data_IF_548973740149
#
_entry.id   IF_548973740149
#
_cell.length_a   1.000
_cell.length_b   1.000
_cell.length_c   1.000
_cell.angle_alpha   90.00
_cell.angle_beta   90.00
_cell.angle_gamma   90.00
#
_symmetry.space_group_name_H-M   'P 1'
#
loop_
_entity.id
_entity.type
_entity.pdbx_description
1 polymer ?
#
# COMPACT_ATOMS: atom_id res chain seq x y z
N UNK A 1 -20.02 -13.62 4.25
CA UNK A 1 -20.34 -13.51 5.37
C UNK A 1 -19.08 -12.66 6.76
N UNK A 2 -18.56 -11.79 6.08
CA UNK A 2 -17.15 -11.25 6.65
C UNK A 2 -17.39 -9.98 6.74
N UNK A 3 -18.19 -8.60 6.32
CA UNK A 3 -17.73 -7.76 6.90
C UNK A 3 -19.51 -6.70 7.16
N UNK A 4 -19.80 -7.54 8.44
CA UNK A 4 -21.13 -7.09 8.98
C UNK A 4 -20.30 -6.95 10.78
N UNK A 5 -19.54 -6.17 11.00
CA UNK A 5 -19.50 -5.53 12.28
C UNK A 5 -18.40 -4.66 12.17
N UNK A 6 -18.43 -3.08 12.46
CA UNK A 6 -17.97 -2.38 13.23
C UNK A 6 -18.78 -1.15 13.41
N UNK A 7 -18.73 -1.74 14.87
CA UNK A 7 -19.76 -0.59 15.82
C UNK A 7 -19.05 -0.72 17.20
N UNK A 8 -17.94 0.47 17.88
CA UNK A 8 -17.36 -0.23 18.95
C UNK A 8 -15.79 0.04 18.99
N UNK A 9 -14.86 1.40 18.75
CA UNK A 9 -13.54 0.98 18.68
C UNK A 9 -13.61 2.24 20.56
N UNK A 10 -12.94 1.29 21.21
CA UNK A 10 -12.11 1.62 22.75
C UNK A 10 -10.73 2.10 22.58
N UNK A 11 -10.32 3.29 22.48
CA UNK A 11 -9.14 3.37 22.46
C UNK A 11 -8.83 3.64 24.17
N UNK A 12 -7.71 2.18 24.24
CA UNK A 12 -7.07 2.07 25.54
C UNK A 12 -5.96 3.54 25.76
N UNK A 13 -5.73 3.15 27.13
CA UNK A 13 -4.21 4.05 26.88
C UNK A 13 -2.91 3.79 26.82
N UNK A 14 -2.25 4.34 26.36
CA UNK A 14 -1.22 3.88 26.21
C UNK A 14 -0.32 4.26 27.15
N UNK A 15 0.55 3.70 27.99
CA UNK A 15 1.37 3.91 28.80
C UNK A 15 2.35 4.90 28.38
N UNK A 16 2.47 6.15 28.81
CA UNK A 16 3.63 7.04 28.72
C UNK A 16 4.89 7.06 29.58
N UNK A 17 6.03 6.78 28.47
CA UNK A 17 7.29 6.81 29.70
C UNK A 17 7.38 8.16 29.35
N UNK A 18 8.12 8.79 30.26
CA UNK A 18 8.84 10.10 29.89
C UNK A 18 9.91 10.08 29.40
N UNK A 19 9.85 10.48 28.56
CA UNK A 19 11.22 11.15 27.98
C UNK A 19 10.88 12.10 27.23
N UNK A 20 11.65 13.66 27.38
CA UNK A 20 11.32 14.81 27.12
C UNK A 20 12.03 14.21 25.31
N UNK A 21 10.73 14.09 24.11
CA UNK A 21 10.90 13.99 22.87
C UNK A 21 10.01 15.39 22.52
N UNK A 22 10.63 15.84 21.77
CA UNK A 22 9.89 16.86 20.85
C UNK A 22 9.27 15.96 19.79
N UNK A 23 7.75 16.17 19.53
CA UNK A 23 6.83 15.33 19.13
C UNK A 23 6.77 15.84 17.65
N UNK A 24 7.13 15.26 16.64
CA UNK A 24 6.21 15.50 15.36
C UNK A 24 5.20 15.14 15.15
N UNK A 25 3.81 15.41 15.41
CA UNK A 25 2.77 15.09 14.44
C UNK A 25 2.48 14.35 13.33
N UNK A 26 2.55 13.07 13.21
CA UNK A 26 2.36 12.52 12.51
C UNK A 26 0.93 11.88 12.15
N UNK A 27 -0.14 12.93 12.02
CA UNK A 27 -1.73 12.56 11.73
C UNK A 27 -1.47 12.03 10.79
N UNK A 28 -0.93 11.89 9.24
CA UNK A 28 -1.17 11.32 8.56
C UNK A 28 -0.80 9.40 8.61
N UNK A 29 -0.10 9.34 9.85
CA UNK A 29 -0.21 7.90 10.04
C UNK A 29 -1.23 7.02 10.72
N UNK A 30 -2.85 7.84 11.15
CA UNK A 30 -3.43 7.17 11.56
C UNK A 30 -4.17 7.03 10.68
N UNK A 31 -4.37 8.17 9.91
CA UNK A 31 -5.16 7.80 8.48
C UNK A 31 -5.19 6.30 7.87
N UNK A 32 -4.03 5.62 7.88
CA UNK A 32 -4.26 4.40 7.30
C UNK A 32 -4.96 2.72 8.17
N UNK A 33 -4.86 3.22 9.51
CA UNK A 33 -5.43 2.18 10.64
C UNK A 33 -6.87 2.56 10.48
N UNK A 34 -7.47 3.97 10.95
CA UNK A 34 -8.44 4.24 10.84
C UNK A 34 -9.67 4.56 10.30
N UNK A 35 -9.27 4.99 8.70
CA UNK A 35 -9.94 5.56 7.59
C UNK A 35 -9.56 4.11 6.47
N UNK A 36 -8.42 4.57 6.16
CA UNK A 36 -8.33 3.31 4.89
C UNK A 36 -8.81 2.10 5.21
N UNK A 37 -8.74 1.02 6.45
CA UNK A 37 -9.35 0.13 6.93
C UNK A 37 -10.88 -0.04 6.68
N UNK A 38 -11.31 1.02 7.10
CA UNK A 38 -12.71 1.02 7.09
C UNK A 38 -13.01 1.05 5.55
N UNK A 39 -12.43 1.81 4.62
CA UNK A 39 -12.83 1.58 2.98
C UNK A 39 -12.09 0.31 2.20
N UNK A 40 -11.62 -0.74 2.84
CA UNK A 40 -11.06 -1.71 2.11
C UNK A 40 -12.12 -2.52 1.64
N UNK A 41 -12.99 -3.07 2.86
CA UNK A 41 -13.99 -3.95 3.12
C UNK A 41 -14.88 -3.30 1.94
N UNK A 42 -15.35 -2.29 1.87
CA UNK A 42 -16.82 -1.55 1.03
C UNK A 42 -15.94 -1.59 -0.30
N UNK A 43 -15.11 -1.33 -0.87
CA UNK A 43 -14.27 -0.67 -2.28
C UNK A 43 -14.48 -2.63 -2.66
N UNK A 44 -13.94 -3.67 -1.75
CA UNK A 44 -13.44 -4.84 -1.76
C UNK A 44 -15.25 -5.73 -2.42
N UNK A 45 -15.78 -5.22 -1.47
CA UNK A 45 -17.92 -6.12 -1.89
C UNK A 45 -17.40 -5.56 -3.21
N UNK A 46 -16.97 -4.40 -3.53
CA UNK A 46 -17.45 -3.98 -5.12
C UNK A 46 -16.74 -4.63 -6.14
N UNK A 47 -15.36 -5.02 -5.92
CA UNK A 47 -14.34 -5.50 -6.77
C UNK A 47 -15.05 -6.96 -7.14
N UNK A 48 -15.18 -7.70 -6.13
CA UNK A 48 -15.66 -9.03 -5.93
C UNK A 48 -16.57 -9.40 -6.83
N UNK A 49 -17.72 -8.72 -7.49
CA UNK A 49 -18.84 -8.85 -8.50
C UNK A 49 -18.14 -8.09 -9.82
N UNK A 50 -17.31 -7.29 -10.17
CA UNK A 50 -16.86 -7.15 -10.76
C UNK A 50 -16.33 -8.17 -12.50
N UNK A 51 -17.17 -7.86 -12.71
CA UNK A 51 -16.84 -8.88 -14.66
C UNK A 51 -15.66 -8.22 -15.35
N UNK A 52 -14.45 -8.99 -14.97
CA UNK A 52 -13.18 -8.83 -15.81
C UNK A 52 -13.07 -9.09 -16.91
N UNK A 53 -14.14 -9.61 -17.86
CA UNK A 53 -14.01 -9.89 -19.03
C UNK A 53 -14.41 -9.20 -20.04
N UNK A 54 -15.43 -7.86 -19.50
CA UNK A 54 -15.97 -6.90 -20.04
C UNK A 54 -15.11 -5.85 -20.71
N UNK A 55 -15.22 -6.02 -22.18
CA UNK A 55 -14.43 -4.77 -22.78
C UNK A 55 -14.49 -3.24 -22.26
N UNK A 56 -15.11 -3.03 -21.73
CA UNK A 56 -15.64 -1.84 -21.26
C UNK A 56 -15.55 -1.42 -19.77
N UNK A 57 -14.24 -1.64 -19.23
CA UNK A 57 -14.11 -2.34 -18.32
C UNK A 57 -14.06 -0.88 -17.14
N UNK A 58 -14.93 -0.47 -16.47
CA UNK A 58 -15.26 0.57 -15.48
C UNK A 58 -14.73 0.15 -14.00
N UNK A 59 -14.27 0.76 -12.86
CA UNK A 59 -14.27 1.01 -11.40
C UNK A 59 -15.70 1.52 -11.49
N UNK A 60 -16.13 0.72 -10.25
CA UNK A 60 -17.33 1.68 -9.97
C UNK A 60 -17.44 2.91 -8.97
N UNK A 61 -18.60 3.87 -9.37
CA UNK A 61 -17.94 4.59 -8.66
C UNK A 61 -17.97 5.07 -6.94
N UNK A 62 -18.38 3.94 -6.63
CA UNK A 62 -18.35 3.91 -4.94
C UNK A 62 -16.59 3.34 -4.82
N UNK A 63 -16.44 2.76 -5.76
CA UNK A 63 -15.02 1.47 -5.56
C UNK A 63 -13.91 2.77 -5.92
N UNK A 64 -14.04 3.14 -6.78
CA UNK A 64 -13.19 4.64 -7.38
C UNK A 64 -12.73 5.47 -6.36
N UNK A 65 -14.33 5.98 -5.66
CA UNK A 65 -13.84 7.57 -5.28
C UNK A 65 -13.34 6.76 -3.62
N UNK A 66 -13.73 5.71 -2.95
CA UNK A 66 -12.71 5.24 -2.02
C UNK A 66 -11.58 4.80 -2.09
N UNK A 67 -10.90 3.95 -3.29
CA UNK A 67 -9.83 3.76 -3.84
C UNK A 67 -8.80 4.64 -3.39
N UNK A 68 -9.36 5.82 -4.24
CA UNK A 68 -8.26 7.26 -4.75
C UNK A 68 -8.15 8.28 -3.17
N UNK A 69 -9.55 8.30 -2.55
CA UNK A 69 -9.25 8.25 -1.16
C UNK A 69 -7.95 8.00 -0.29
N UNK A 70 -8.70 6.40 0.04
CA UNK A 70 -7.45 5.54 0.44
C UNK A 70 -6.25 5.66 -0.03
N UNK A 71 -5.83 5.85 -1.27
CA UNK A 71 -4.45 6.02 -2.00
C UNK A 71 -3.84 7.50 -1.42
N UNK A 72 -4.70 8.54 -1.70
CA UNK A 72 -4.24 10.09 -1.09
C UNK A 72 -3.88 9.98 0.16
N UNK A 73 -5.04 9.26 1.39
CA UNK A 73 -4.52 9.18 2.20
C UNK A 73 -3.16 8.54 3.02
N UNK A 74 -3.16 7.10 1.93
CA UNK A 74 -2.04 6.29 2.32
C UNK A 74 -0.62 6.99 2.01
N UNK A 75 -0.75 7.64 0.81
CA UNK A 75 0.28 8.25 0.54
C UNK A 75 0.51 9.62 1.19
N UNK A 76 -0.31 11.05 1.70
CA UNK A 76 0.25 11.65 2.65
C UNK A 76 0.94 10.98 3.99
N UNK A 77 0.15 9.31 4.56
CA UNK A 77 1.12 8.76 5.30
C UNK A 77 2.52 8.40 5.26
N UNK A 78 2.86 7.75 4.20
CA UNK A 78 4.39 7.73 3.83
C UNK A 78 4.91 8.85 3.92
N UNK A 79 4.54 10.04 3.35
CA UNK A 79 5.25 11.42 3.06
C UNK A 79 5.49 12.19 4.93
N UNK A 80 4.59 12.07 5.25
CA UNK A 80 4.13 12.20 7.23
C UNK A 80 5.40 11.64 7.35
N UNK A 81 5.56 10.22 7.53
CA UNK A 81 6.71 9.60 7.86
C UNK A 81 8.32 9.87 7.02
N UNK A 82 8.33 10.03 5.97
CA UNK A 82 9.09 10.76 5.42
C UNK A 82 9.85 12.02 6.19
N UNK A 83 8.39 13.14 6.54
CA UNK A 83 9.21 14.40 7.19
C UNK A 83 9.84 13.72 8.27
N UNK A 84 9.05 13.07 9.22
CA UNK A 84 9.43 12.85 10.41
C UNK A 84 11.00 12.26 10.40
N UNK A 85 11.19 11.13 9.52
CA UNK A 85 12.80 10.75 9.43
C UNK A 85 14.07 11.53 9.46
N UNK A 86 13.46 12.61 8.16
CA UNK A 86 14.10 13.36 7.44
C UNK A 86 14.73 14.31 9.45
N UNK A 87 13.53 15.30 9.83
CA UNK A 87 13.73 15.84 10.86
C UNK A 87 14.68 14.97 12.21
N UNK A 88 14.60 13.71 11.82
CA UNK A 88 15.12 13.22 13.10
C UNK A 88 16.77 12.99 12.66
N UNK A 89 16.87 12.84 11.72
CA UNK A 89 18.30 12.70 11.03
C UNK A 89 19.10 14.24 10.90
N UNK A 90 18.33 15.28 10.72
CA UNK A 90 18.72 16.60 10.94
C UNK A 90 19.65 17.13 11.66
N UNK A 91 18.85 16.53 13.23
CA UNK A 91 19.66 16.68 14.49
C UNK A 91 20.87 15.90 14.72
N UNK A 92 21.26 14.96 13.45
CA UNK A 92 22.47 14.27 13.64
C UNK A 92 23.53 14.84 12.80
N UNK A 93 22.87 15.93 11.65
CA UNK A 93 23.81 16.71 10.94
C UNK A 93 23.14 16.68 9.64
N UNK A 94 23.95 16.97 8.42
CA UNK A 94 23.63 17.37 7.62
C UNK A 94 22.77 16.14 6.66
N UNK A 95 21.58 16.33 6.35
CA UNK A 95 20.52 15.61 5.85
C UNK A 95 19.92 15.37 4.58
N UNK A 96 20.59 14.58 3.49
CA UNK A 96 20.45 14.10 2.19
C UNK A 96 19.10 14.67 2.10
N UNK A 97 18.34 14.84 0.72
CA UNK A 97 17.21 15.34 0.11
C UNK A 97 16.44 14.41 -0.37
N UNK A 98 16.94 12.95 -0.14
CA UNK A 98 16.07 11.75 -0.74
C UNK A 98 16.18 10.61 0.51
N UNK A 99 14.93 10.42 0.83
CA UNK A 99 14.73 9.23 1.90
C UNK A 99 15.66 8.02 1.94
N UNK A 100 15.68 7.36 0.41
CA UNK A 100 16.29 6.57 0.04
C UNK A 100 17.87 6.73 0.07
N UNK A 101 18.57 8.13 0.35
CA UNK A 101 19.65 8.33 0.50
C UNK A 101 20.43 7.98 2.08
N UNK A 102 18.88 8.04 2.83
CA UNK A 102 19.12 8.05 4.61
C UNK A 102 19.55 6.58 4.94
N UNK A 103 18.45 5.83 3.98
CA UNK A 103 18.06 4.43 4.17
C UNK A 103 19.89 3.53 3.45
N UNK A 104 20.08 4.06 2.24
CA UNK A 104 21.60 3.97 2.02
C UNK A 104 22.92 4.21 3.03
N UNK A 105 22.56 5.30 3.75
CA UNK A 105 23.58 5.67 4.81
C UNK A 105 23.76 4.36 5.78
N UNK A 106 22.58 3.99 6.25
CA UNK A 106 22.59 2.79 6.82
C UNK A 106 23.24 1.59 6.73
N UNK A 107 23.05 1.45 5.40
CA UNK A 107 23.48 0.59 4.26
C UNK A 107 23.53 0.42 2.94
N UNK A 108 25.51 0.64 2.59
CA UNK A 108 25.35 1.00 1.47
C UNK A 108 25.17 0.02 0.22
N UNK A 109 24.94 -1.42 0.57
CA UNK A 109 24.00 -2.21 -0.34
C UNK A 109 22.49 -2.60 -0.48
N UNK A 110 21.79 -1.30 0.22
CA UNK A 110 20.58 -0.68 0.21
C UNK A 110 19.88 -0.48 -1.32
N UNK A 111 19.14 -0.94 -2.14
CA UNK A 111 19.11 -0.38 -3.80
C UNK A 111 18.07 1.00 -3.43
N UNK A 112 18.76 1.55 -3.21
CA UNK A 112 18.68 3.36 -3.03
C UNK A 112 17.65 3.80 -4.57
N UNK A 113 18.20 3.74 -5.93
CA UNK A 113 17.62 4.05 -6.85
C UNK A 113 16.07 3.60 -7.15
N UNK A 114 16.16 2.11 -7.24
CA UNK A 114 15.07 0.76 -7.17
C UNK A 114 13.59 1.70 -5.96
N UNK A 115 14.30 2.02 -4.87
CA UNK A 115 13.39 2.56 -3.88
C UNK A 115 12.76 3.82 -4.65
N UNK A 116 13.57 4.77 -4.89
CA UNK A 116 13.26 5.92 -5.01
C UNK A 116 12.09 6.11 -6.05
N UNK A 117 12.24 5.10 -6.76
CA UNK A 117 11.38 4.63 -8.41
C UNK A 117 10.04 4.39 -7.84
N UNK A 118 10.23 3.41 -6.75
CA UNK A 118 8.95 2.68 -6.27
C UNK A 118 7.97 3.68 -5.88
N UNK A 119 8.98 4.80 -4.94
CA UNK A 119 8.02 6.09 -3.96
C UNK A 119 7.57 7.01 -4.99
N UNK A 120 8.40 7.35 -6.41
CA UNK A 120 8.13 8.33 -7.32
C UNK A 120 6.68 7.73 -8.03
N UNK A 121 6.29 6.33 -7.98
CA UNK A 121 5.06 5.94 -8.66
C UNK A 121 4.31 5.72 -7.87
N UNK A 122 4.44 5.88 -6.56
CA UNK A 122 3.29 6.19 -5.96
C UNK A 122 2.84 8.12 -5.58
N UNK A 123 3.67 8.55 -5.43
CA UNK A 123 3.80 9.97 -5.37
C UNK A 123 2.91 10.70 -6.67
N UNK A 124 3.29 10.05 -8.32
CA UNK A 124 2.69 10.53 -9.42
C UNK A 124 1.11 10.17 -9.09
N UNK A 125 0.25 8.99 -8.19
CA UNK A 125 -0.65 9.02 -8.05
C UNK A 125 -1.34 10.03 -7.58
N UNK A 126 -0.81 10.48 -6.54
CA UNK A 126 -1.63 11.68 -5.81
C UNK A 126 -1.53 12.79 -7.14
N UNK A 127 -0.43 13.31 -7.69
CA UNK A 127 -0.22 14.13 -8.16
C UNK A 127 -1.12 14.39 -9.56
N UNK A 128 -1.67 13.04 -10.29
CA UNK A 128 -2.59 12.44 -11.17
C UNK A 128 -3.76 12.82 -10.36
N UNK A 129 -4.61 12.05 -9.47
CA UNK A 129 -5.93 13.04 -8.60
C UNK A 129 -5.92 13.88 -7.99
N UNK A 130 -4.88 14.58 -7.55
CA UNK A 130 -5.12 15.59 -7.16
C UNK A 130 -5.30 17.11 -8.10
N UNK A 131 -4.28 16.93 -8.71
CA UNK A 131 -4.51 18.41 -9.66
C UNK A 131 -4.95 17.58 -11.16
N UNK A 132 -5.90 16.71 -11.36
CA UNK A 132 -6.43 15.87 -12.44
C UNK A 132 -6.54 16.85 -13.89
N UNK A 133 -5.22 17.82 -14.18
CA UNK A 133 -4.97 17.77 -15.86
C UNK A 133 -4.14 17.22 -16.66
N UNK A 134 -4.23 15.92 -16.37
CA UNK A 134 -3.75 15.31 -17.58
C UNK A 134 -3.99 14.46 -18.73
N UNK A 135 -4.87 14.10 -17.93
CA UNK A 135 -6.40 13.70 -18.76
C UNK A 135 -7.40 14.74 -19.11
N UNK A 136 -7.63 14.71 -20.20
CA UNK A 136 -9.01 15.47 -21.18
C UNK A 136 -10.24 14.28 -20.97
N UNK A 137 -11.50 14.75 -20.58
CA UNK A 137 -11.85 13.30 -20.59
C UNK A 137 -13.45 13.78 -20.83
N UNK A 138 -13.77 13.12 -22.33
CA UNK A 138 -15.20 13.38 -22.67
C UNK A 138 -16.24 12.26 -22.48
N UNK A 139 -17.13 12.12 -21.32
CA UNK A 139 -18.44 11.27 -21.54
C UNK A 139 -19.59 11.81 -22.23
N UNK A 140 -20.36 10.57 -22.29
CA UNK A 140 -21.41 10.24 -22.76
C UNK A 140 -22.65 9.53 -22.26
N UNK A 141 -23.41 10.16 -21.67
CA UNK A 141 -23.96 9.26 -20.56
C UNK A 141 -25.25 9.32 -20.90
N UNK A 142 -26.09 8.17 -20.57
CA UNK A 142 -27.66 8.35 -20.74
C UNK A 142 -28.09 9.01 -20.01
N UNK A 143 -29.11 9.72 -20.62
CA UNK A 143 -29.76 10.88 -19.73
C UNK A 143 -30.71 10.20 -18.35
N UNK A 144 -30.91 8.76 -18.83
CA UNK A 144 -32.49 8.21 -18.36
C UNK A 144 -31.89 7.38 -17.05
N UNK A 145 -30.60 6.79 -17.51
CA UNK A 145 -30.01 5.24 -16.63
C UNK A 145 -29.33 5.95 -16.06
N UNK A 146 -28.45 6.92 -16.42
CA UNK A 146 -26.76 7.77 -15.68
C UNK A 146 -25.62 6.48 -16.22
N UNK A 147 -25.63 5.77 -17.29
CA UNK A 147 -25.38 4.94 -17.74
C UNK A 147 -24.05 5.90 -19.11
N UNK A 148 -22.44 5.52 -18.12
CA UNK A 148 -21.77 5.88 -19.01
C UNK A 148 -21.89 4.75 -20.47
N UNK A 149 -21.97 5.43 -21.55
CA UNK A 149 -21.97 5.68 -23.21
C UNK A 149 -20.82 4.95 -23.75
N UNK A 150 -20.05 6.40 -23.21
CA UNK A 150 -19.11 6.71 -24.34
C UNK A 150 -17.93 7.35 -23.38
N UNK A 151 -16.85 6.94 -23.15
CA UNK A 151 -15.83 7.26 -22.29
C UNK A 151 -14.32 7.64 -23.21
N UNK A 152 -14.27 8.91 -23.80
CA UNK A 152 -12.58 9.12 -24.41
C UNK A 152 -11.91 9.93 -23.95
N UNK A 153 -10.62 9.56 -24.02
CA UNK A 153 -9.97 9.66 -22.76
C UNK A 153 -8.24 9.79 -22.88
N UNK A 154 -7.84 11.73 -23.54
CA UNK A 154 -6.82 12.28 -23.99
C UNK A 154 -5.68 13.00 -23.32
N UNK A 155 -4.41 11.88 -23.32
CA UNK A 155 -3.54 12.49 -22.39
C UNK A 155 -3.35 13.93 -22.93
N UNK A 156 -3.65 15.26 -22.33
CA UNK A 156 -3.08 16.73 -22.62
C UNK A 156 -1.71 16.92 -22.84
N UNK A 157 -1.74 17.10 -24.26
CA UNK A 157 -0.34 17.56 -24.47
C UNK A 157 0.40 18.22 -24.18
N UNK A 158 1.78 18.25 -23.63
CA UNK A 158 2.54 19.21 -22.87
C UNK A 158 2.02 19.71 -21.73
N UNK A 159 1.19 18.75 -20.50
CA UNK A 159 1.44 19.16 -19.46
C UNK A 159 2.07 17.27 -18.65
N UNK A 160 1.84 16.30 -19.34
CA UNK A 160 2.23 15.14 -18.63
C UNK A 160 3.87 14.91 -19.55
N UNK A 161 4.09 15.16 -20.68
CA UNK A 161 5.51 15.13 -21.51
C UNK A 161 6.32 15.67 -20.89
N UNK A 162 6.20 16.85 -20.87
CA UNK A 162 7.19 18.00 -20.19
C UNK A 162 7.24 18.03 -18.45
N UNK A 163 6.86 17.07 -17.81
CA UNK A 163 6.99 16.83 -16.40
C UNK A 163 8.21 15.66 -16.47
N UNK A 164 9.88 15.51 -16.39
CA UNK A 164 10.63 14.78 -16.27
C UNK A 164 10.44 13.68 -15.85
N UNK A 165 9.70 14.04 -14.24
CA UNK A 165 9.05 13.02 -13.50
C UNK A 165 8.20 12.08 -14.02
N UNK A 166 7.12 12.54 -14.19
CA UNK A 166 5.85 11.45 -14.87
C UNK A 166 6.63 10.73 -16.45
N UNK A 167 6.98 11.44 -16.96
CA UNK A 167 7.41 10.19 -18.13
C UNK A 167 8.41 9.12 -17.76
N UNK A 168 9.46 9.43 -16.96
CA UNK A 168 10.45 8.39 -16.23
C UNK A 168 9.25 7.47 -15.63
N UNK A 169 8.42 7.40 -15.18
CA UNK A 169 8.08 6.60 -13.94
C UNK A 169 6.29 6.18 -15.12
N UNK A 170 6.00 6.52 -15.90
CA UNK A 170 4.63 6.28 -16.82
C UNK A 170 5.27 6.03 -17.83
N UNK A 171 4.27 4.50 -17.95
CA UNK A 171 3.91 3.91 -19.53
C UNK A 171 2.77 4.98 -19.83
N UNK A 172 3.12 5.76 -21.17
CA UNK A 172 1.62 6.69 -21.43
C UNK A 172 0.86 5.87 -22.31
N UNK A 173 1.35 4.99 -22.84
CA UNK A 173 0.55 3.82 -23.61
C UNK A 173 -0.33 2.96 -23.34
N UNK A 174 -0.07 2.41 -22.00
CA UNK A 174 -0.23 1.27 -21.10
C UNK A 174 -1.51 2.07 -20.08
N UNK A 175 -1.05 3.27 -20.27
CA UNK A 175 -2.10 4.71 -19.29
C UNK A 175 -1.31 3.71 -17.88
N UNK A 176 -0.55 3.38 -17.38
CA UNK A 176 -0.13 3.04 -16.37
C UNK A 176 1.31 3.13 -15.86
N UNK A 177 1.61 3.28 -14.42
CA UNK A 177 3.05 3.67 -13.95
C UNK A 177 3.72 2.10 -14.65
N UNK A 178 5.47 2.11 -14.47
CA UNK A 178 6.08 1.09 -14.93
C UNK A 178 6.76 0.36 -14.28
N UNK A 179 6.03 0.54 -13.12
CA UNK A 179 7.19 -0.69 -12.26
C UNK A 179 5.86 -1.27 -11.43
N UNK A 180 4.90 -0.20 -10.93
CA UNK A 180 3.81 -0.72 -9.97
C UNK A 180 2.91 -1.00 -10.75
N UNK A 181 2.63 -0.71 -12.07
CA UNK A 181 1.79 -1.12 -13.40
C UNK A 181 -0.06 -0.14 -12.59
N UNK A 182 0.39 0.83 -11.99
CA UNK A 182 -0.42 1.77 -11.22
C UNK A 182 -1.68 2.35 -12.19
N UNK A 183 -2.54 2.55 -12.42
CA UNK A 183 -3.33 3.17 -13.23
C UNK A 183 -3.15 4.67 -12.57
N UNK A 184 -2.95 5.34 -14.20
CA UNK A 184 -2.60 6.73 -14.13
C UNK A 184 -4.23 7.50 -14.54
N UNK A 185 -5.01 6.86 -15.05
CA UNK A 185 -6.02 7.29 -15.47
C UNK A 185 -6.85 7.34 -14.02
N UNK A 186 -7.36 8.74 -13.30
CA UNK A 186 -8.21 8.69 -12.20
C UNK A 186 -9.15 7.83 -12.39
N UNK A 187 -10.13 7.89 -13.46
CA UNK A 187 -11.70 7.04 -13.33
C UNK A 187 -11.37 5.32 -13.31
N UNK A 188 -9.95 4.87 -13.56
CA UNK A 188 -9.52 3.59 -13.65
C UNK A 188 -9.19 2.66 -11.88
N UNK A 189 -8.77 3.42 -11.21
CA UNK A 189 -8.42 3.76 -10.06
C UNK A 189 -9.18 2.96 -9.08
N UNK A 190 -8.95 1.33 -8.60
CA UNK A 190 -9.87 0.79 -8.37
C UNK A 190 -8.90 0.36 -6.67
N UNK A 191 -9.58 -0.86 -6.24
CA UNK A 191 -9.14 -2.02 -5.72
C UNK A 191 -7.60 -2.43 -5.72
N UNK A 192 -7.01 -2.63 -7.12
CA UNK A 192 -6.27 -2.58 -7.29
C UNK A 192 -5.13 -2.24 -7.23
N UNK A 193 -5.07 -0.94 -7.39
CA UNK A 193 -4.58 0.04 -7.01
C UNK A 193 -4.09 0.54 -5.53
N UNK A 194 -5.07 0.50 -4.93
CA UNK A 194 -5.24 0.86 -3.38
C UNK A 194 -4.27 -0.34 -2.69
N UNK A 195 -5.09 -1.44 -3.02
CA UNK A 195 -4.18 -2.78 -2.68
C UNK A 195 -2.56 -2.83 -2.68
N UNK A 196 -2.13 -2.10 -4.13
CA UNK A 196 -1.06 -2.30 -4.04
C UNK A 196 0.17 -0.92 -3.45
N UNK A 197 -0.74 0.09 -3.21
CA UNK A 197 -0.32 1.06 -2.77
C UNK A 197 0.17 0.82 -1.05
N UNK A 198 -0.88 0.25 -0.63
CA UNK A 198 -0.95 -0.17 0.68
C UNK A 198 0.27 -1.23 1.22
N UNK A 199 0.49 -2.25 0.15
CA UNK A 199 1.44 -3.19 0.60
C UNK A 199 2.95 -2.52 0.33
N UNK A 200 3.02 -1.70 -0.40
CA UNK A 200 4.41 -0.38 -0.69
C UNK A 200 4.41 0.22 0.77
N UNK A 201 3.30 0.61 1.19
CA UNK A 201 3.11 1.35 2.34
C UNK A 201 4.01 0.56 3.58
N UNK A 202 2.90 -0.38 3.91
CA UNK A 202 3.74 -1.62 4.57
C UNK A 202 5.39 -1.72 4.71
N UNK A 203 5.58 -2.02 3.31
CA UNK A 203 7.39 -2.09 2.77
C UNK A 203 8.03 -0.62 3.44
N UNK A 204 7.52 0.18 3.15
CA UNK A 204 8.02 1.15 3.52
C UNK A 204 8.53 1.69 4.99
N UNK A 205 7.05 1.18 5.56
CA UNK A 205 6.92 1.40 7.12
C UNK A 205 7.89 0.36 7.68
N UNK A 206 7.70 -0.81 7.78
CA UNK A 206 8.92 -1.69 7.78
C UNK A 206 10.25 -1.97 7.96
N UNK A 207 10.81 -1.39 6.30
CA UNK A 207 12.08 -1.36 6.23
C UNK A 207 12.61 -0.02 7.34
N UNK A 208 11.59 1.48 7.28
CA UNK A 208 12.02 2.32 8.16
C UNK A 208 12.29 1.53 9.41
N UNK A 209 11.25 1.08 10.30
CA UNK A 209 11.33 0.10 11.42
C UNK A 209 12.66 -0.22 11.93
N UNK A 210 13.01 -1.34 10.59
CA UNK A 210 14.25 -2.16 10.77
C UNK A 210 15.35 -1.37 10.34
N UNK A 211 15.93 -0.66 9.60
CA UNK A 211 16.75 0.33 9.98
C UNK A 211 16.92 1.55 10.04
N UNK A 212 16.03 2.00 10.64
CA UNK A 212 16.26 3.69 11.54
C UNK A 212 15.84 3.15 13.23
N UNK A 213 15.22 2.21 13.48
CA UNK A 213 14.66 2.05 14.62
C UNK A 213 12.83 2.34 14.43
N UNK A 214 11.98 1.68 15.67
CA UNK A 214 10.46 2.24 15.82
C UNK A 214 10.35 3.74 16.12
N UNK A 215 10.99 4.59 16.71
CA UNK A 215 11.20 5.83 16.94
C UNK A 215 10.66 7.03 15.80
N UNK A 216 11.25 6.33 14.69
CA UNK A 216 11.27 7.33 13.49
C UNK A 216 9.81 6.93 12.75
N UNK A 217 9.60 5.69 12.76
CA UNK A 217 8.37 5.20 12.53
C UNK A 217 7.56 4.39 13.30
N UNK A 218 6.57 5.58 14.29
CA UNK A 218 5.68 4.68 15.37
C UNK A 218 4.47 3.94 14.80
N UNK A 219 4.47 3.64 13.55
CA UNK A 219 3.27 2.85 13.46
C UNK A 219 2.95 1.92 13.84
N UNK A 220 1.51 1.25 14.39
CA UNK A 220 1.11 0.60 14.98
C UNK A 220 -0.33 -0.02 14.63
N UNK A 221 -0.61 -1.31 13.70
CA UNK A 221 -1.73 -0.97 12.94
C UNK A 221 -2.58 -1.86 14.32
N UNK A 222 -3.51 -1.09 14.78
CA UNK A 222 -4.85 -2.07 15.85
C UNK A 222 -6.32 -1.56 15.22
N UNK A 223 -6.25 -2.79 14.57
CA UNK A 223 -8.35 -3.09 14.39
C UNK A 223 -8.35 -3.91 14.97
N UNK A 224 -9.69 -4.13 15.14
CA UNK A 224 -10.64 -5.38 15.76
C UNK A 224 -11.39 -5.95 14.60
N UNK A 225 -10.79 -6.97 14.51
CA UNK A 225 -11.55 -8.11 13.42
C UNK A 225 -12.47 -9.08 14.19
N UNK A 226 -13.99 -9.11 14.03
CA UNK A 226 -14.54 -10.11 14.87
C UNK A 226 -14.21 -9.72 16.40
N UNK A 227 -13.86 -10.88 16.54
CA UNK A 227 -13.08 -11.23 18.21
C UNK A 227 -11.81 -11.43 18.37
N UNK A 228 -10.88 -10.83 17.29
CA UNK A 228 -9.38 -11.16 17.41
C UNK A 228 -8.86 -9.49 16.90
N UNK A 229 -7.98 -9.36 17.43
CA UNK A 229 -7.46 -7.80 17.56
C UNK A 229 -6.53 -8.43 16.26
N UNK A 230 -6.16 -7.24 15.56
CA UNK A 230 -5.27 -7.44 14.32
C UNK A 230 -4.02 -6.60 14.51
N UNK A 231 -2.68 -6.60 14.72
CA UNK A 231 -1.88 -5.56 14.43
C UNK A 231 -1.01 -5.66 13.73
N UNK A 232 -1.00 -6.59 12.62
CA UNK A 232 0.22 -6.66 10.91
C UNK A 232 -1.19 -6.17 9.96
N UNK A 233 -0.40 -5.66 9.05
CA UNK A 233 -1.14 -4.53 8.17
C UNK A 233 -0.79 -5.63 7.07
N UNK A 234 0.45 -6.05 6.89
CA UNK A 234 0.64 -7.32 6.29
C UNK A 234 -0.39 -9.05 6.20
N UNK A 235 -1.12 -9.12 7.44
CA UNK A 235 -1.22 -10.51 7.75
C UNK A 235 -2.80 -9.84 7.36
N UNK A 236 -3.66 -8.41 7.37
CA UNK A 236 -5.27 -7.81 7.20
C UNK A 236 -4.83 -8.29 5.49
N UNK A 237 -4.09 -7.10 5.06
CA UNK A 237 -3.77 -7.28 3.38
C UNK A 237 -3.36 -8.68 2.78
N UNK A 238 -2.95 -9.88 3.64
CA UNK A 238 -2.74 -11.44 3.08
C UNK A 238 -4.11 -11.74 2.86
N UNK A 239 -5.10 -11.21 3.67
CA UNK A 239 -6.75 -11.93 4.05
C UNK A 239 -7.31 -11.33 2.54
N UNK A 240 -6.99 -10.14 2.17
CA UNK A 240 -7.55 -9.32 1.12
C UNK A 240 -7.17 -10.23 -0.29
N UNK A 241 -5.67 -10.34 -0.28
CA UNK A 241 -4.98 -10.80 -1.43
C UNK A 241 -5.35 -12.28 -1.76
N UNK A 242 -5.60 -13.34 -0.70
CA UNK A 242 -6.15 -14.37 -0.79
C UNK A 242 -7.44 -14.82 -1.73
N UNK A 243 -8.29 -13.67 -1.37
CA UNK A 243 -10.00 -13.24 -2.10
C UNK A 243 -9.64 -12.71 -3.46
N UNK A 244 -8.27 -12.12 -4.19
CA UNK A 244 -8.28 -11.75 -5.46
C UNK A 244 -8.80 -12.75 -6.54
N UNK A 245 -9.79 -11.91 -7.39
CA UNK A 245 -10.64 -13.12 -8.54
C UNK A 245 -9.86 -12.51 -9.54
N UNK A 246 -8.93 -11.76 -10.17
CA UNK A 246 -8.41 -11.20 -10.81
C UNK A 246 -6.80 -11.87 -11.24
N UNK A 247 -7.07 -12.68 -11.75
CA UNK A 247 -5.93 -14.03 -12.16
C UNK A 247 -4.80 -13.14 -13.16
N UNK A 248 -5.06 -11.70 -14.20
CA UNK A 248 -4.31 -11.36 -13.97
C UNK A 248 -3.28 -10.28 -13.57
N UNK A 249 -4.47 -9.92 -12.27
CA UNK A 249 -3.74 -8.71 -11.90
C UNK A 249 -2.66 -9.42 -10.40
N UNK A 250 -3.45 -10.61 -10.05
CA UNK A 250 -2.80 -11.53 -9.56
C UNK A 250 -1.59 -12.42 -9.65
N UNK A 251 -0.94 -12.48 -10.88
CA UNK A 251 0.15 -12.85 -11.57
C UNK A 251 0.88 -11.48 -11.65
N UNK A 252 0.55 -10.72 -12.14
CA UNK A 252 1.77 -9.23 -12.29
C UNK A 252 1.57 -9.02 -10.51
N UNK A 253 1.20 -9.09 -9.60
CA UNK A 253 1.39 -8.76 -8.06
C UNK A 253 2.42 -9.58 -7.84
N UNK A 254 2.29 -10.94 -7.78
CA UNK A 254 3.28 -12.17 -7.37
C UNK A 254 4.75 -11.66 -7.96
N UNK A 255 4.82 -11.86 -9.12
CA UNK A 255 5.79 -10.93 -10.03
C UNK A 255 6.71 -9.75 -9.19
N UNK A 256 5.45 -8.95 -9.22
CA UNK A 256 6.47 -7.34 -8.16
C UNK A 256 6.76 -7.80 -7.19
N UNK A 257 6.09 -8.58 -6.43
CA UNK A 257 6.49 -9.06 -4.94
C UNK A 257 7.66 -10.22 -4.79
N UNK A 258 7.87 -10.70 -5.94
CA UNK A 258 9.28 -11.57 -6.14
C UNK A 258 9.95 -10.43 -6.41
N UNK A 259 9.79 -9.76 -6.79
CA UNK A 259 10.99 -8.56 -7.18
C UNK A 259 11.45 -8.13 -6.26
N UNK A 260 10.27 -7.21 -5.06
CA UNK A 260 10.85 -6.42 -4.35
C UNK A 260 10.82 -6.93 -3.03
N UNK A 261 10.94 -8.70 -2.88
CA UNK A 261 11.65 -9.93 -1.62
C UNK A 261 12.94 -9.43 -2.16
N UNK A 262 12.99 -9.95 -3.45
CA UNK A 262 14.54 -10.22 -4.17
C UNK A 262 15.65 -8.61 -3.36
N UNK A 263 15.08 -7.77 -3.35
CA UNK A 263 15.47 -6.84 -3.11
C UNK A 263 16.08 -6.32 -1.78
N UNK A 264 14.53 -6.57 -0.92
CA UNK A 264 14.47 -5.60 0.42
C UNK A 264 14.21 -6.51 1.44
N UNK A 265 14.19 -8.19 0.84
CA UNK A 265 14.00 -8.82 2.58
C UNK A 265 15.20 -9.05 3.30
N UNK A 266 16.05 -8.92 2.98
CA UNK A 266 17.24 -8.54 3.80
C UNK A 266 17.66 -7.74 4.33
N UNK A 267 16.98 -6.35 4.53
CA UNK A 267 17.01 -5.09 5.30
C UNK A 267 16.25 -5.15 6.29
N UNK A 268 14.78 -6.50 6.44
CA UNK A 268 13.78 -6.58 7.35
C UNK A 268 14.22 -7.79 8.65
N UNK A 269 14.67 -6.93 9.81
CA UNK A 269 15.24 -7.55 11.33
C UNK A 269 15.05 -9.07 11.19
N UNK A 270 13.71 -9.47 10.80
CA UNK A 270 13.23 -10.83 10.62
C UNK A 270 12.90 -11.65 9.50
N UNK A 271 12.70 -12.74 8.58
CA UNK A 271 11.96 -13.45 7.89
C UNK A 271 10.95 -13.85 8.18
N UNK A 272 10.45 -13.64 9.42
CA UNK A 272 9.29 -13.59 10.04
C UNK A 272 8.34 -12.25 10.22
N UNK A 273 9.41 -10.96 10.50
CA UNK A 273 8.80 -9.94 10.28
C UNK A 273 8.48 -9.56 9.65
N UNK A 274 7.13 -9.13 10.11
CA UNK A 274 5.65 -9.34 9.06
C UNK A 274 5.20 -7.82 8.28
N UNK A 275 6.37 -7.83 7.26
CA UNK A 275 6.02 -7.19 5.95
C UNK A 275 5.65 -8.18 4.79
N UNK A 276 4.94 -7.41 4.45
CA UNK A 276 3.93 -8.56 3.06
C UNK A 276 4.83 -8.86 2.21
N UNK A 277 5.99 -8.54 1.34
CA UNK A 277 7.06 -9.18 0.79
C UNK A 277 7.52 -10.07 1.71
N UNK A 278 7.90 -10.40 2.93
CA UNK A 278 7.95 -11.53 3.55
C UNK A 278 7.47 -12.27 3.72
N UNK A 279 5.70 -12.13 3.89
CA UNK A 279 4.50 -12.95 4.06
C UNK A 279 4.57 -14.02 3.92
N UNK A 280 5.80 -15.26 2.79
CA UNK A 280 5.73 -16.05 2.30
C UNK A 280 5.92 -17.44 3.45
N UNK A 281 5.45 -18.42 2.17
CA UNK A 281 5.37 -19.96 3.08
C UNK A 281 6.72 -20.58 3.41
N UNK A 282 6.98 -20.36 4.41
CA UNK A 282 8.67 -21.19 4.56
C UNK A 282 8.75 -22.51 4.19
N UNK A 283 8.13 -23.38 3.95
CA UNK A 283 8.19 -24.61 3.11
C UNK A 283 8.90 -24.44 1.94
N UNK A 284 9.81 -25.55 2.27
CA UNK A 284 10.96 -25.71 0.42
C UNK A 284 9.92 -26.15 -0.14
N UNK A 285 9.96 -25.71 -1.85
CA UNK A 285 9.04 -25.57 -2.30
C UNK A 285 7.58 -25.26 -2.43
N UNK A 286 7.46 -24.66 -1.35
CA UNK A 286 6.11 -24.19 -1.04
C UNK A 286 6.20 -22.72 -1.80
N UNK A 287 6.49 -21.55 -1.26
CA UNK A 287 6.63 -20.07 -2.04
C UNK A 287 5.38 -19.24 -1.77
N UNK A 288 4.23 -19.37 -1.29
CA UNK A 288 2.88 -19.10 -1.15
C UNK A 288 3.09 -18.10 -0.84
N UNK A 289 2.65 -16.59 -0.92
CA UNK A 289 2.46 -15.63 -0.46
C UNK A 289 1.44 -15.45 -0.35
N UNK A 290 1.57 -14.47 1.50
CA UNK A 290 0.20 -14.61 2.04
C UNK A 290 -0.17 -15.38 2.82
N UNK A 291 0.97 -15.92 3.58
CA UNK A 291 1.10 -17.29 4.26
C UNK A 291 -0.02 -16.57 5.87
N UNK A 292 0.88 -16.32 6.13
CA UNK A 292 -0.27 -15.71 7.36
C UNK A 292 -1.50 -14.68 7.32
N UNK A 293 -2.22 -15.25 7.45
CA UNK A 293 -3.64 -14.20 7.44
C UNK A 293 -4.36 -14.26 9.10
N UNK A 294 -5.26 -13.21 8.81
CA UNK A 294 -6.30 -13.02 10.40
C UNK A 294 -6.96 -14.84 10.73
N UNK A 295 -7.77 -15.31 9.63
CA UNK A 295 -8.19 -16.33 9.44
C UNK A 295 -7.49 -17.56 9.64
N UNK A 296 -6.60 -17.70 9.25
CA UNK A 296 -5.50 -18.68 9.35
C UNK A 296 -4.65 -19.07 10.19
N UNK A 297 -4.12 -18.08 10.82
CA UNK A 297 -3.27 -17.95 11.76
C UNK A 297 -1.89 -17.64 10.72
N UNK A 298 -1.29 -18.95 11.80
CA UNK A 298 0.38 -19.69 11.18
C UNK A 298 0.18 -20.77 10.19
N UNK A 299 -0.84 -20.97 9.62
CA UNK A 299 -1.20 -22.21 8.90
C UNK A 299 -1.25 -21.58 7.16
N UNK A 300 -0.36 -22.79 6.65
CA UNK A 300 -0.40 -22.12 5.11
C UNK A 300 -1.54 -22.62 4.65
N UNK A 301 -2.34 -21.72 3.36
CA UNK A 301 -3.48 -22.57 2.53
C UNK A 301 -3.31 -23.61 1.94
N UNK A 302 -2.00 -23.50 1.21
CA UNK A 302 -1.12 -24.67 -0.07
C UNK A 302 -0.85 -25.52 0.28
N UNK A 303 0.04 -26.06 1.20
CA UNK A 303 0.96 -27.20 1.85
C UNK A 303 0.67 -27.42 3.43
N UNK A 304 -0.52 -26.75 4.04
CA UNK A 304 -1.04 -27.05 5.52
C UNK A 304 0.52 -26.87 6.24
N UNK A 305 1.00 -26.47 6.05
CA UNK A 305 2.34 -25.97 7.04
C UNK A 305 1.96 -25.24 8.26
N UNK A 306 2.07 -25.57 9.80
CA UNK A 306 1.88 -24.71 10.47
C UNK A 306 2.76 -24.37 11.08
N UNK A 307 3.38 -23.04 11.10
CA UNK A 307 4.55 -22.30 11.93
C UNK A 307 3.83 -22.35 13.88
N UNK A 308 4.39 -22.82 14.45
CA UNK A 308 3.88 -22.88 15.92
C UNK A 308 3.85 -21.40 16.57
N UNK A 309 3.21 -20.72 17.08
CA UNK A 309 3.20 -18.73 17.59
C UNK A 309 4.60 -18.87 18.04
N UNK A 310 5.33 -18.40 17.27
CA UNK A 310 6.49 -17.71 18.18
C UNK A 310 5.89 -17.29 19.26
N UNK A 311 6.75 -17.67 20.66
CA UNK A 311 6.47 -17.71 21.77
C UNK A 311 6.03 -16.23 22.27
N UNK A 312 4.92 -15.97 22.20
CA UNK A 312 5.17 -14.04 22.39
C UNK A 312 6.23 -13.60 23.35
N UNK A 313 7.52 -12.84 22.75
CA UNK A 313 8.33 -12.33 23.51
C UNK A 313 7.53 -11.91 24.49
N UNK A 314 7.51 -11.79 25.62
CA UNK A 314 6.11 -10.86 26.67
C UNK A 314 6.92 -9.42 26.60
N UNK A 315 5.75 -8.68 26.07
CA UNK A 315 5.72 -7.61 26.05
C UNK A 315 5.73 -6.91 27.22
#
# INVERSE_FOLDING_TARGET
MLFRIVKNIELLPLRIMDRKESYLSVIGAHYVPDIVLDFLPRIFEAYKIRDYKSKNFQVSACENTLSTAGLLLSVASIESYANRIFRFEEKRGPVPEKISEIFWSKNNNFPKEDFERLLCEVYILRDVIVHNHIYDISTAVDRESWEIKHLDETLVIGKGEKDKKFKECVDCAAKKTKLLKLHVQPLKIGFEDLFTVLFVFDTFVRLSQSMLSDSHVPFRLYCKIGKTTESSLSRLLASYYRQITNEEYLKALESLLTELRGKYAHFLVSPYDDAFINNICPRPNCGKIGFHTILRGNTCAACGLSIGRPLAQNA
#
